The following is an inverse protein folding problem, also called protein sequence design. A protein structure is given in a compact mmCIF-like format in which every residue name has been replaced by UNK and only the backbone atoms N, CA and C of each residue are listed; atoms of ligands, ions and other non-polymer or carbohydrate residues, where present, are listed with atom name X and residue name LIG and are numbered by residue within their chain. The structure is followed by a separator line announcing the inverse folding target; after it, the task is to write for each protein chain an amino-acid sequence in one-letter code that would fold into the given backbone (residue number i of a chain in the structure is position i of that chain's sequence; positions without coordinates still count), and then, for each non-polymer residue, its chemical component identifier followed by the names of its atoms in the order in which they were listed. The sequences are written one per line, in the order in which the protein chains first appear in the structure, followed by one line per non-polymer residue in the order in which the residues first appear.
data_IF_684243343361
#
_entry.id   IF_684243343361
#
_cell.length_a   1.000
_cell.length_b   1.000
_cell.length_c   1.000
_cell.angle_alpha   90.00
_cell.angle_beta   90.00
_cell.angle_gamma   90.00
#
_symmetry.space_group_name_H-M   'P 1'
#
loop_
_entity.id
_entity.type
_entity.pdbx_description
1 polymer ?
#
# COMPACT_ATOMS: atom_id res chain seq x y z
N UNK A 1 -17.60 9.55 -8.17
CA UNK A 1 -16.32 9.31 -9.11
C UNK A 1 -15.57 9.43 -8.22
N UNK A 2 -14.60 8.50 -7.50
CA UNK A 2 -13.37 9.31 -7.31
C UNK A 2 -12.17 8.41 -8.11
N UNK A 3 -11.57 9.89 -8.75
CA UNK A 3 -9.99 10.05 -9.60
C UNK A 3 -8.93 9.88 -9.40
N UNK A 4 -8.23 8.69 -9.40
CA UNK A 4 -7.03 8.33 -8.80
C UNK A 4 -6.00 8.90 -9.50
N UNK A 5 -5.19 9.49 -9.06
CA UNK A 5 -4.10 10.12 -9.73
C UNK A 5 -2.94 9.80 -9.18
N UNK A 6 -1.59 8.98 -9.85
CA UNK A 6 -0.51 8.49 -9.45
C UNK A 6 0.31 9.26 -10.22
N UNK A 7 1.41 9.90 -9.05
CA UNK A 7 2.47 10.23 -10.16
C UNK A 7 3.71 9.97 -9.83
N UNK A 8 4.64 9.22 -10.78
CA UNK A 8 6.19 8.93 -10.67
C UNK A 8 6.86 9.92 -11.47
N UNK A 9 7.90 10.67 -10.80
CA UNK A 9 8.90 11.41 -11.21
C UNK A 9 10.08 11.11 -10.91
N UNK A 10 10.86 10.68 -12.15
CA UNK A 10 11.91 9.97 -11.83
C UNK A 10 12.88 11.29 -12.62
N UNK A 11 13.91 11.71 -11.94
CA UNK A 11 15.08 12.45 -13.09
C UNK A 11 16.13 11.53 -13.60
N UNK A 12 15.86 11.33 -15.05
CA UNK A 12 17.07 10.60 -15.79
C UNK A 12 18.24 11.82 -15.84
N UNK A 13 19.27 10.95 -15.76
CA UNK A 13 20.80 11.97 -15.69
C UNK A 13 20.75 12.36 -16.71
N UNK A 14 20.43 12.87 -17.71
CA UNK A 14 20.85 13.68 -18.68
C UNK A 14 19.60 14.76 -19.03
N UNK A 15 19.09 15.66 -17.79
CA UNK A 15 18.03 16.36 -17.43
C UNK A 15 16.61 15.94 -18.18
N UNK A 16 16.32 14.49 -18.50
CA UNK A 16 15.13 14.73 -19.07
C UNK A 16 13.91 14.01 -17.69
N UNK A 17 13.27 14.96 -17.61
CA UNK A 17 11.94 14.32 -16.84
C UNK A 17 10.91 13.12 -17.28
N UNK A 18 10.92 11.91 -17.22
CA UNK A 18 9.81 10.87 -17.66
C UNK A 18 8.52 11.33 -16.82
N UNK A 19 7.83 12.15 -17.16
CA UNK A 19 6.58 12.29 -16.40
C UNK A 19 5.58 11.15 -17.29
N UNK A 20 5.29 9.71 -16.50
CA UNK A 20 4.33 9.06 -16.66
C UNK A 20 2.64 9.37 -16.09
N UNK A 21 2.25 10.18 -16.74
CA UNK A 21 1.21 10.36 -16.50
C UNK A 21 -0.49 9.40 -16.95
N UNK A 22 -0.75 8.65 -15.41
CA UNK A 22 -1.22 7.28 -15.59
C UNK A 22 -2.91 8.10 -15.31
N UNK A 23 -3.88 7.87 -16.10
CA UNK A 23 -5.33 8.32 -15.60
C UNK A 23 -6.27 6.72 -16.06
N UNK A 24 -6.39 6.66 -15.06
CA UNK A 24 -7.53 5.09 -14.42
C UNK A 24 -8.67 5.47 -14.38
N UNK A 25 -9.44 5.76 -15.14
CA UNK A 25 -10.67 5.48 -15.72
C UNK A 25 -11.70 4.38 -15.52
N UNK A 26 -12.55 4.10 -14.32
CA UNK A 26 -13.81 3.69 -14.24
C UNK A 26 -14.35 3.45 -12.93
N UNK A 27 -15.24 3.74 -12.07
CA UNK A 27 -15.50 4.20 -11.08
C UNK A 27 -17.13 2.90 -11.09
N UNK A 28 -16.50 1.63 -10.51
CA UNK A 28 -17.06 0.62 -10.11
C UNK A 28 -18.31 1.03 -8.84
N UNK A 29 -19.42 1.15 -9.32
CA UNK A 29 -20.52 1.50 -8.25
C UNK A 29 -20.85 0.78 -7.21
N UNK A 30 -20.67 1.69 -6.04
CA UNK A 30 -20.68 1.60 -4.67
C UNK A 30 -22.35 1.14 -4.62
N UNK A 31 -22.84 0.16 -4.69
CA UNK A 31 -24.14 0.01 -3.96
C UNK A 31 -24.48 -0.71 -3.25
N UNK A 32 -25.29 0.03 -2.13
CA UNK A 32 -25.37 -0.52 -0.73
C UNK A 32 -26.92 -1.48 -0.88
N UNK A 33 -26.10 -2.51 -1.03
CA UNK A 33 -27.27 -3.51 -1.02
C UNK A 33 -27.65 -4.42 0.33
N UNK A 34 -28.76 -4.03 0.52
CA UNK A 34 -29.60 -4.58 1.47
C UNK A 34 -29.93 -6.13 1.70
N UNK A 35 -29.54 -6.61 2.64
CA UNK A 35 -29.64 -7.81 3.46
C UNK A 35 -30.54 -8.75 3.43
N UNK A 36 -30.83 -9.64 2.26
CA UNK A 36 -31.47 -10.47 1.87
C UNK A 36 -31.03 -11.83 2.26
N UNK A 37 -31.21 -12.38 3.04
CA UNK A 37 -30.71 -13.95 3.34
C UNK A 37 -31.78 -14.76 2.18
N UNK A 38 -30.76 -15.11 0.94
CA UNK A 38 -31.43 -15.93 0.04
C UNK A 38 -30.40 -17.22 0.55
N UNK A 39 -31.12 -18.16 0.48
CA UNK A 39 -30.32 -20.05 0.15
C UNK A 39 -29.62 -20.27 -0.53
N UNK A 40 -28.11 -20.21 -0.15
CA UNK A 40 -27.36 -20.20 -1.46
C UNK A 40 -27.47 -21.65 -1.76
N UNK A 41 -27.79 -21.25 -2.95
CA UNK A 41 -27.31 -22.49 -4.22
C UNK A 41 -25.38 -22.69 -4.27
N UNK A 42 -24.81 -23.99 -4.09
CA UNK A 42 -23.89 -24.18 -3.91
C UNK A 42 -23.35 -23.38 -4.91
N UNK A 43 -21.99 -22.19 -4.59
CA UNK A 43 -21.51 -21.45 -5.55
C UNK A 43 -20.17 -22.42 -6.02
N UNK A 44 -19.39 -22.80 -7.34
CA UNK A 44 -18.78 -23.86 -7.86
C UNK A 44 -17.70 -23.05 -7.44
N UNK A 45 -16.64 -23.86 -7.03
CA UNK A 45 -15.26 -23.01 -6.92
C UNK A 45 -14.14 -24.08 -7.50
N UNK A 46 -13.29 -23.16 -7.56
CA UNK A 46 -12.07 -24.22 -8.57
C UNK A 46 -11.07 -24.48 -7.19
N UNK A 47 -10.54 -25.66 -7.44
CA UNK A 47 -8.97 -26.29 -6.66
C UNK A 47 -8.11 -25.84 -7.07
N UNK A 48 -7.62 -25.63 -6.68
CA UNK A 48 -5.81 -25.16 -6.70
C UNK A 48 -5.08 -25.81 -5.68
N UNK A 49 -3.98 -26.78 -5.90
CA UNK A 49 -3.03 -27.31 -5.30
C UNK A 49 -1.62 -27.12 -5.95
N UNK A 50 -1.14 -26.96 -4.41
CA UNK A 50 0.30 -26.51 -4.37
C UNK A 50 1.40 -27.89 -3.50
N UNK A 51 2.40 -28.19 -3.64
CA UNK A 51 3.26 -28.75 -2.94
C UNK A 51 4.52 -27.82 -2.49
N UNK A 52 4.76 -28.35 -1.03
CA UNK A 52 5.88 -27.15 -0.70
C UNK A 52 7.11 -28.44 -1.08
N UNK A 53 7.79 -27.44 -1.22
CA UNK A 53 8.98 -27.74 -1.32
C UNK A 53 10.55 -26.96 0.08
N UNK A 54 9.62 -26.68 0.78
CA UNK A 54 10.45 -26.11 1.33
C UNK A 54 9.61 -25.87 2.90
N UNK A 55 10.35 -25.64 4.12
CA UNK A 55 9.44 -24.80 5.19
C UNK A 55 9.13 -23.60 5.36
N UNK A 56 8.06 -23.33 5.51
CA UNK A 56 7.27 -21.75 5.67
C UNK A 56 6.14 -21.54 6.77
N UNK A 57 5.38 -20.76 7.12
CA UNK A 57 4.22 -20.37 7.50
C UNK A 57 3.73 -20.00 6.13
N UNK A 58 2.15 -21.20 6.37
CA UNK A 58 1.24 -21.22 5.77
C UNK A 58 0.82 -19.59 4.52
N UNK A 59 1.10 -18.54 5.32
CA UNK A 59 0.42 -17.16 4.67
C UNK A 59 2.03 -16.94 3.81
N UNK A 60 3.26 -17.04 4.14
CA UNK A 60 4.48 -16.99 3.20
C UNK A 60 4.41 -17.28 1.87
N UNK A 61 3.72 -19.33 2.09
CA UNK A 61 4.11 -19.91 1.09
C UNK A 61 2.57 -19.35 0.47
N UNK A 62 1.59 -19.31 0.26
CA UNK A 62 0.44 -18.47 -0.10
C UNK A 62 1.06 -17.36 -0.92
N UNK A 63 1.78 -16.29 -0.11
CA UNK A 63 2.16 -15.21 -1.30
C UNK A 63 3.39 -15.68 -2.50
N UNK A 64 3.80 -16.62 -2.16
CA UNK A 64 5.15 -17.01 -2.65
C UNK A 64 4.47 -18.07 -3.98
N UNK A 65 3.62 -19.01 -3.92
CA UNK A 65 3.04 -19.55 -5.09
C UNK A 65 1.71 -19.74 -5.70
N UNK A 66 0.80 -19.11 -4.87
CA UNK A 66 -0.45 -18.73 -5.55
C UNK A 66 -1.07 -17.38 -5.51
N UNK A 67 -0.76 -16.30 -6.01
CA UNK A 67 -0.92 -14.73 -5.96
C UNK A 67 -2.72 -14.79 -5.63
N UNK A 68 -3.30 -15.64 -5.94
CA UNK A 68 -4.79 -15.25 -6.47
C UNK A 68 -5.75 -15.92 -5.00
N UNK A 69 -4.92 -16.70 -4.62
CA UNK A 69 -5.06 -17.23 -3.02
C UNK A 69 -4.49 -16.35 -2.15
N UNK A 70 -3.57 -15.61 -2.48
CA UNK A 70 -2.76 -14.64 -1.41
C UNK A 70 -3.81 -13.01 -1.23
N UNK A 71 -4.43 -12.87 -2.71
CA UNK A 71 -4.98 -11.67 -2.74
C UNK A 71 -6.79 -12.17 -1.53
N UNK A 72 -7.07 -13.46 -1.75
CA UNK A 72 -7.94 -13.68 -0.78
C UNK A 72 -7.39 -14.36 0.30
N UNK A 73 -6.49 -14.10 0.92
CA UNK A 73 -6.02 -15.06 1.66
C UNK A 73 -7.25 -14.97 3.37
N UNK A 74 -6.60 -14.11 4.06
CA UNK A 74 -8.03 -13.94 5.17
C UNK A 74 -9.02 -14.22 4.61
N UNK A 75 -9.60 -13.75 3.58
CA UNK A 75 -10.93 -14.16 3.41
C UNK A 75 -11.14 -15.86 2.95
N UNK A 76 -10.18 -16.73 2.55
CA UNK A 76 -10.34 -17.88 2.58
C UNK A 76 -9.75 -18.73 3.60
N UNK A 77 -9.24 -18.19 4.53
CA UNK A 77 -8.93 -18.47 5.76
C UNK A 77 -9.28 -18.40 6.56
N UNK A 78 -10.31 -17.84 6.78
CA UNK A 78 -12.24 -17.08 7.66
C UNK A 78 -13.45 -18.23 7.20
N UNK A 79 -13.13 -18.20 5.72
CA UNK A 79 -14.04 -19.53 5.57
C UNK A 79 -14.02 -20.89 5.38
N UNK A 80 -12.69 -21.15 5.97
CA UNK A 80 -12.19 -22.52 6.12
C UNK A 80 -11.75 -22.73 4.84
N UNK A 81 -11.35 -22.58 3.11
CA UNK A 81 -11.37 -22.57 2.12
C UNK A 81 -9.76 -22.90 1.57
N UNK A 82 -9.21 -22.90 3.00
CA UNK A 82 -7.78 -23.40 2.58
C UNK A 82 -6.99 -25.04 3.41
N UNK A 83 -6.38 -26.05 2.68
CA UNK A 83 -5.90 -27.11 3.83
C UNK A 83 -4.80 -27.41 3.15
N UNK A 84 -4.37 -28.13 4.47
CA UNK A 84 -2.98 -28.61 4.21
C UNK A 84 -3.13 -30.15 4.71
N UNK A 85 -2.62 -30.70 3.25
CA UNK A 85 -2.73 -32.10 3.90
C UNK A 85 -3.90 -32.88 4.01
N UNK A 86 -5.29 -32.17 3.21
CA UNK A 86 -7.12 -32.60 3.50
C UNK A 86 -7.15 -31.82 4.40
N UNK A 87 -6.92 -31.29 5.65
CA UNK A 87 -7.07 -30.69 6.85
C UNK A 87 -7.28 -29.01 6.73
N UNK A 88 -8.61 -28.43 7.86
CA UNK A 88 -8.30 -26.85 7.21
C UNK A 88 -7.39 -26.63 8.03
N UNK A 89 -7.11 -25.41 7.11
CA UNK A 89 -6.02 -24.76 8.22
C UNK A 89 -6.69 -23.75 9.29
N UNK A 90 -6.17 -23.93 10.29
CA UNK A 90 -6.56 -22.72 11.55
C UNK A 90 -6.32 -21.22 11.37
N UNK A 91 -5.04 -20.89 10.90
CA UNK A 91 -4.32 -19.92 11.19
C UNK A 91 -3.29 -19.57 9.69
N UNK A 92 -3.10 -18.28 9.59
CA UNK A 92 -2.03 -18.04 8.66
C UNK A 92 -0.61 -18.04 8.72
N UNK A 93 -0.45 -18.43 10.43
CA UNK A 93 0.94 -18.78 10.81
C UNK A 93 1.00 -20.24 10.70
N UNK A 94 -0.09 -21.23 10.47
CA UNK A 94 0.36 -22.68 10.55
C UNK A 94 1.39 -23.01 9.57
N UNK A 95 2.36 -23.97 10.09
CA UNK A 95 3.34 -24.59 9.49
C UNK A 95 3.30 -25.48 8.28
N UNK A 96 3.39 -24.98 6.81
CA UNK A 96 4.10 -25.47 5.66
C UNK A 96 4.92 -26.36 5.92
N UNK A 97 5.27 -27.65 5.66
CA UNK A 97 6.77 -28.45 6.07
C UNK A 97 7.16 -29.04 4.13
N UNK A 98 8.44 -29.18 3.68
CA UNK A 98 8.36 -29.60 2.58
C UNK A 98 8.00 -31.25 2.29
N UNK A 99 6.69 -31.35 1.36
CA UNK A 99 6.37 -32.46 0.92
C UNK A 99 4.87 -31.98 1.17
N UNK A 100 4.26 -31.28 1.97
CA UNK A 100 3.34 -30.71 2.09
C UNK A 100 2.01 -30.17 1.10
N UNK A 101 1.06 -30.99 1.11
CA UNK A 101 0.17 -30.59 0.08
C UNK A 101 -0.91 -29.20 0.49
N UNK A 102 -0.71 -28.10 -0.37
CA UNK A 102 -1.75 -26.79 0.19
C UNK A 102 -2.97 -26.93 -1.10
N UNK A 103 -3.75 -26.71 -0.28
CA UNK A 103 -5.29 -26.36 -1.52
C UNK A 103 -6.31 -25.28 -0.79
N UNK A 104 -6.15 -24.70 -2.13
CA UNK A 104 -7.24 -23.44 -2.31
C UNK A 104 -8.26 -23.75 -2.73
N UNK A 105 -9.50 -23.40 -2.23
CA UNK A 105 -11.27 -23.06 -2.76
C UNK A 105 -11.53 -21.76 -3.29
N UNK A 106 -11.04 -21.56 -4.78
CA UNK A 106 -11.86 -19.94 -4.89
C UNK A 106 -12.73 -20.43 -5.59
N UNK A 107 -14.10 -19.22 -5.38
CA UNK A 107 -14.89 -18.97 -6.16
C UNK A 107 -14.74 -18.47 -7.55
N UNK A 108 -15.45 -18.70 -8.69
CA UNK A 108 -15.32 -17.83 -10.28
C UNK A 108 -14.77 -16.50 -9.76
N UNK A 109 -15.74 -15.81 -9.33
CA UNK A 109 -15.26 -14.57 -9.43
C UNK A 109 -13.85 -14.06 -8.63
N UNK A 110 -13.62 -14.81 -7.57
CA UNK A 110 -11.92 -14.95 -7.00
C UNK A 110 -10.84 -15.11 -8.23
N UNK A 111 -11.07 -16.09 -9.06
CA UNK A 111 -10.59 -16.69 -9.90
C UNK A 111 -10.06 -15.70 -10.71
N UNK A 112 -11.19 -14.75 -11.52
CA UNK A 112 -11.04 -13.93 -12.48
C UNK A 112 -10.91 -12.78 -11.71
N UNK A 113 -10.85 -12.13 -10.71
CA UNK A 113 -10.52 -11.03 -10.78
C UNK A 113 -8.67 -10.58 -10.55
N UNK A 114 -8.67 -9.80 -11.30
CA UNK A 114 -6.60 -9.54 -11.53
C UNK A 114 -6.10 -9.10 -9.96
N UNK A 115 -5.15 -9.41 -9.89
CA UNK A 115 -3.91 -8.79 -8.83
C UNK A 115 -3.38 -7.68 -9.11
N UNK A 116 -3.23 -7.49 -10.42
CA UNK A 116 -2.90 -6.08 -10.94
C UNK A 116 -3.17 -6.23 -12.57
N UNK A 117 -2.76 -4.66 -12.81
CA UNK A 117 -3.34 -4.50 -14.52
C UNK A 117 -1.66 -3.54 -14.72
N UNK A 118 -0.83 -3.31 -16.21
CA UNK A 118 0.49 -3.07 -16.31
C UNK A 118 -0.51 -1.57 -16.72
N UNK A 119 0.65 -0.63 -16.65
CA UNK A 119 0.24 0.86 -17.00
C UNK A 119 0.94 1.30 -17.96
N UNK A 120 2.26 1.01 -17.52
CA UNK A 120 3.29 1.22 -18.52
C UNK A 120 4.49 0.06 -18.72
N UNK A 121 4.83 -0.30 -20.18
CA UNK A 121 6.17 -1.08 -20.17
C UNK A 121 7.06 -0.30 -21.43
N UNK A 122 8.12 -0.61 -20.67
CA UNK A 122 9.19 -0.44 -22.43
C UNK A 122 9.94 -1.50 -22.35
N UNK A 123 11.33 -1.40 -22.87
CA UNK A 123 12.30 -2.46 -22.82
C UNK A 123 13.14 -2.63 -21.61
N UNK A 124 13.27 -1.54 -20.63
CA UNK A 124 13.63 -1.66 -19.31
C UNK A 124 13.09 -1.47 -18.32
N UNK A 125 11.58 -1.27 -18.09
CA UNK A 125 10.42 -0.80 -17.11
C UNK A 125 9.42 -1.57 -17.34
N UNK A 126 8.95 -2.46 -16.24
CA UNK A 126 7.41 -2.34 -15.98
C UNK A 126 6.84 -1.49 -15.33
N UNK A 127 5.75 -1.15 -15.37
CA UNK A 127 5.05 -0.89 -14.71
C UNK A 127 3.79 -1.15 -13.88
N UNK A 128 3.15 -1.30 -12.85
CA UNK A 128 1.49 -2.20 -13.15
C UNK A 128 0.92 -1.27 -11.89
N UNK A 129 -0.74 -1.37 -12.13
CA UNK A 129 -1.27 -0.87 -10.80
C UNK A 129 -1.54 -2.50 -10.13
N UNK A 130 -0.88 -2.61 -8.59
CA UNK A 130 -1.22 -3.45 -7.96
C UNK A 130 -2.55 -3.26 -7.15
N UNK A 131 -3.21 -4.45 -7.33
CA UNK A 131 -4.83 -4.00 -6.55
C UNK A 131 -4.52 -4.05 -4.97
N UNK A 132 -5.66 -3.73 -4.17
CA UNK A 132 -5.26 -3.71 -2.63
C UNK A 132 -5.60 -4.79 -1.99
N UNK A 133 -4.76 -5.57 -1.23
CA UNK A 133 -4.99 -7.22 -0.69
C UNK A 133 -4.48 -8.02 -1.46
N UNK A 134 -3.73 -7.40 -2.46
CA UNK A 134 -2.47 -7.94 -2.80
C UNK A 134 -0.81 -8.09 -2.30
N UNK A 135 -0.45 -9.03 -2.10
CA UNK A 135 1.02 -9.20 -1.25
C UNK A 135 1.60 -8.20 -2.98
N UNK A 136 3.58 -7.90 -2.38
CA UNK A 136 3.75 -6.90 -3.47
C UNK A 136 4.64 -8.54 -4.30
N UNK A 137 4.96 -9.29 -3.06
CA UNK A 137 6.42 -10.35 -3.40
C UNK A 137 5.50 -11.38 -4.50
N UNK A 138 3.76 -11.65 -4.23
CA UNK A 138 3.00 -12.46 -4.83
C UNK A 138 2.56 -11.79 -6.06
N UNK A 139 2.42 -10.42 -6.05
CA UNK A 139 2.17 -9.68 -7.89
C UNK A 139 3.94 -10.04 -8.37
N UNK A 140 5.41 -9.97 -7.85
CA UNK A 140 5.99 -10.42 -8.70
C UNK A 140 6.32 -11.79 -9.14
N UNK A 141 5.89 -12.72 -8.16
CA UNK A 141 6.05 -13.91 -8.30
C UNK A 141 5.19 -14.29 -9.51
N UNK A 142 3.79 -13.78 -9.92
CA UNK A 142 3.23 -13.77 -11.30
C UNK A 142 3.41 -13.30 -12.27
N UNK A 143 4.13 -12.34 -11.94
CA UNK A 143 4.76 -11.26 -13.05
C UNK A 143 6.31 -12.59 -13.67
N UNK A 144 6.77 -12.45 -12.74
CA UNK A 144 7.54 -14.09 -13.10
C UNK A 144 7.60 -15.67 -13.73
N UNK A 145 6.19 -16.10 -13.16
CA UNK A 145 5.92 -16.96 -13.83
C UNK A 145 5.12 -16.80 -15.14
N UNK A 146 4.69 -15.46 -15.75
CA UNK A 146 4.18 -15.27 -16.78
C UNK A 146 4.94 -14.78 -17.59
N UNK A 147 6.14 -14.22 -17.79
CA UNK A 147 7.22 -13.28 -18.49
C UNK A 147 8.30 -14.33 -18.44
N UNK A 148 8.65 -15.06 -17.58
CA UNK A 148 10.10 -15.79 -17.20
C UNK A 148 10.85 -15.03 -16.09
N UNK A 149 11.66 -16.27 -15.04
CA UNK A 149 11.99 -15.58 -13.94
C UNK A 149 13.21 -14.75 -14.08
N UNK A 150 13.92 -14.47 -14.85
CA UNK A 150 14.77 -13.40 -15.13
C UNK A 150 14.53 -12.51 -16.26
N UNK A 151 13.33 -12.12 -16.36
CA UNK A 151 12.54 -11.24 -17.32
C UNK A 151 11.73 -9.75 -16.09
N UNK A 152 11.61 -9.99 -15.02
CA UNK A 152 11.44 -8.97 -14.32
C UNK A 152 12.58 -8.73 -12.75
N UNK A 153 12.86 -7.87 -12.40
CA UNK A 153 13.67 -7.64 -11.09
C UNK A 153 12.57 -7.06 -10.11
N UNK A 154 12.27 -7.28 -8.54
CA UNK A 154 11.99 -6.62 -7.76
C UNK A 154 12.74 -5.40 -7.28
N UNK A 155 12.53 -4.55 -7.25
CA UNK A 155 13.26 -3.26 -6.90
C UNK A 155 12.29 -2.57 -5.12
N UNK A 156 11.13 -2.37 -5.27
CA UNK A 156 10.44 -2.15 -3.97
C UNK A 156 9.36 -2.74 -3.86
N UNK A 157 8.32 -2.42 -3.20
CA UNK A 157 7.10 -2.56 -2.28
C UNK A 157 6.24 -1.51 -1.79
N UNK A 158 4.76 -2.27 -1.54
CA UNK A 158 4.10 -1.34 -1.37
C UNK A 158 2.91 -2.34 0.08
N UNK A 159 2.75 -1.29 0.73
CA UNK A 159 1.46 -2.37 1.61
C UNK A 159 0.70 -3.09 1.23
N UNK A 160 0.52 -4.99 1.73
CA UNK A 160 -0.85 -5.84 1.40
C UNK A 160 -2.21 -4.96 0.49
N UNK A 161 -2.43 -4.51 2.09
CA UNK A 161 -3.62 -3.29 1.27
C UNK A 161 -3.54 -2.27 0.87
N UNK A 162 -2.16 -1.51 0.55
CA UNK A 162 -2.25 -0.38 -0.23
C UNK A 162 -1.95 -0.81 -2.25
N UNK A 163 -3.09 0.20 -2.56
CA UNK A 163 -3.51 0.08 -4.29
C UNK A 163 -2.14 0.70 -4.78
N UNK A 164 -1.51 0.60 -5.98
CA UNK A 164 -1.00 1.69 -6.82
C UNK A 164 0.34 0.73 -7.60
N UNK A 165 0.29 2.06 -7.83
CA UNK A 165 1.87 1.45 -8.93
C UNK A 165 3.07 0.88 -8.22
N UNK A 166 3.95 -0.14 -9.02
CA UNK A 166 5.03 -0.52 -8.86
C UNK A 166 5.72 -0.49 -9.91
N UNK A 167 6.80 -0.33 -10.03
CA UNK A 167 7.96 -0.79 -11.23
C UNK A 167 8.88 -1.80 -10.77
N UNK A 168 9.08 -2.63 -11.65
CA UNK A 168 10.23 -3.52 -12.37
C UNK A 168 11.20 -3.38 -12.91
N UNK A 169 12.37 -3.65 -13.09
CA UNK A 169 13.26 -3.34 -13.79
C UNK A 169 13.27 -4.70 -14.72
N UNK A 170 13.69 -4.70 -16.14
CA UNK A 170 13.63 -5.66 -16.83
C UNK A 170 15.06 -6.47 -17.17
N UNK A 171 15.90 -5.50 -16.92
CA UNK A 171 17.27 -6.10 -16.96
C UNK A 171 18.07 -5.97 -15.40
N UNK A 172 19.23 -6.30 -15.68
CA UNK A 172 20.06 -5.97 -14.38
C UNK A 172 20.70 -4.95 -13.73
N UNK A 173 20.93 -3.70 -15.22
CA UNK A 173 21.56 -2.76 -15.28
C UNK A 173 20.26 -1.65 -15.10
N UNK A 174 19.04 -1.70 -15.38
CA UNK A 174 18.05 -0.92 -14.72
C UNK A 174 17.85 -1.29 -13.40
N UNK A 175 17.84 -2.57 -13.05
CA UNK A 175 17.89 -3.07 -11.56
C UNK A 175 18.97 -2.09 -10.79
N UNK A 176 19.99 -2.56 -11.21
CA UNK A 176 20.53 -1.71 -9.96
C UNK A 176 20.64 0.11 -10.09
N UNK A 177 20.34 0.62 -11.24
CA UNK A 177 20.08 1.91 -11.31
C UNK A 177 18.50 2.36 -10.53
N UNK A 178 17.42 1.80 -11.24
CA UNK A 178 16.39 2.16 -9.69
C UNK A 178 16.87 1.83 -8.15
N UNK A 179 17.46 0.90 -8.36
CA UNK A 179 17.69 0.45 -6.84
C UNK A 179 18.38 2.01 -5.99
N UNK A 180 19.57 2.51 -6.78
CA UNK A 180 20.20 3.75 -6.47
C UNK A 180 19.40 4.84 -6.54
N UNK A 181 18.27 5.02 -7.40
CA UNK A 181 17.14 6.26 -7.10
C UNK A 181 16.56 6.09 -5.93
N UNK A 182 16.45 4.67 -5.68
CA UNK A 182 15.24 4.92 -4.36
C UNK A 182 16.35 5.22 -3.26
N UNK A 183 16.90 4.48 -3.31
CA UNK A 183 18.46 4.65 -1.79
C UNK A 183 18.63 6.29 -1.55
N UNK A 184 19.23 6.42 -3.19
CA UNK A 184 19.09 8.30 -2.98
C UNK A 184 18.07 9.32 -2.86
N UNK A 185 16.87 8.96 -2.92
CA UNK A 185 15.58 9.49 -2.58
C UNK A 185 14.76 10.23 -3.87
N UNK A 186 15.80 10.03 -4.88
CA UNK A 186 16.08 10.80 -6.57
C UNK A 186 14.18 9.99 -7.02
N UNK A 187 13.54 9.50 -6.29
CA UNK A 187 12.03 9.36 -7.08
C UNK A 187 11.28 9.78 -6.29
N UNK A 188 10.44 10.35 -6.54
CA UNK A 188 8.88 11.29 -5.68
C UNK A 188 8.26 10.06 -5.52
N UNK A 189 7.70 9.94 -3.91
CA UNK A 189 6.37 8.76 -3.78
C UNK A 189 5.33 9.29 -3.64
N UNK A 190 4.34 9.51 -4.33
CA UNK A 190 3.03 10.60 -3.52
C UNK A 190 2.05 9.76 -3.52
N UNK A 191 1.00 9.79 -2.81
CA UNK A 191 -0.20 8.76 -2.66
C UNK A 191 -1.43 9.34 -1.93
N UNK A 192 -2.36 9.14 -2.67
CA UNK A 192 -3.45 9.37 -2.24
C UNK A 192 -4.63 8.75 -1.22
N UNK A 193 -4.41 9.70 0.20
CA UNK A 193 -5.28 8.95 1.32
C UNK A 193 -6.69 9.62 1.52
N UNK A 194 -7.43 8.65 2.15
CA UNK A 194 -8.46 9.39 2.71
C UNK A 194 -8.69 9.42 4.22
N UNK A 195 -7.93 10.29 4.81
CA UNK A 195 -8.06 10.60 6.26
C UNK A 195 -8.69 10.86 7.23
N UNK A 196 -9.12 10.76 8.49
CA UNK A 196 -9.98 11.34 9.57
C UNK A 196 -9.87 12.73 9.74
N UNK A 197 -10.77 13.52 9.19
CA UNK A 197 -10.62 15.00 9.10
C UNK A 197 -10.62 16.02 10.35
N UNK A 198 -9.08 15.56 11.21
CA UNK A 198 -9.45 16.17 12.57
C UNK A 198 -7.89 16.73 12.48
N UNK A 199 -7.11 17.57 11.80
CA UNK A 199 -6.19 17.95 11.51
C UNK A 199 -6.06 18.47 12.85
N UNK A 200 -4.66 18.49 13.35
CA UNK A 200 -4.42 20.03 14.64
C UNK A 200 -4.26 21.31 13.48
N UNK A 201 -4.46 22.01 14.68
CA UNK A 201 -4.26 23.44 14.08
C UNK A 201 -3.20 24.73 13.38
N UNK A 202 -2.31 23.62 14.40
CA UNK A 202 -0.85 24.41 13.39
C UNK A 202 -0.48 23.36 12.26
N UNK A 203 -1.06 22.55 11.58
CA UNK A 203 -1.13 22.04 10.39
C UNK A 203 -1.92 22.69 9.68
N UNK A 204 -3.40 23.03 10.15
CA UNK A 204 -4.39 23.95 9.16
C UNK A 204 -3.80 24.94 8.84
N UNK A 205 -3.38 25.91 10.34
CA UNK A 205 -2.80 27.65 9.61
C UNK A 205 -1.19 27.56 9.09
N UNK A 206 -0.53 26.18 8.71
CA UNK A 206 0.83 26.01 7.63
C UNK A 206 -0.16 25.98 6.38
N UNK A 207 -1.13 25.32 6.25
CA UNK A 207 -1.81 24.52 4.83
C UNK A 207 -2.11 26.42 4.52
N UNK A 208 -2.86 27.18 4.86
CA UNK A 208 -3.68 28.49 4.93
C UNK A 208 -2.76 29.13 4.44
N UNK A 209 -1.58 29.55 4.99
CA UNK A 209 -0.48 30.52 4.63
C UNK A 209 0.54 30.53 3.32
N UNK A 210 0.34 28.62 2.58
CA UNK A 210 0.63 28.30 1.63
C UNK A 210 -0.30 28.56 0.48
N UNK A 211 -1.60 29.56 0.52
CA UNK A 211 -2.64 29.25 -0.25
C UNK A 211 -2.05 30.84 -0.84
N UNK A 212 -1.65 31.87 -0.07
CA UNK A 212 -1.45 33.19 -0.49
C UNK A 212 -0.79 33.86 -0.47
N UNK A 213 0.73 33.42 0.02
CA UNK A 213 2.08 34.43 0.69
C UNK A 213 3.29 34.01 0.54
N UNK A 214 4.08 34.53 0.11
CA UNK A 214 5.45 34.31 -0.28
C UNK A 214 6.15 34.43 1.35
N UNK A 215 6.87 33.37 1.40
CA UNK A 215 6.99 33.10 3.08
C UNK A 215 8.14 33.02 3.27
N UNK A 216 8.20 34.15 4.52
CA UNK A 216 9.25 34.55 5.26
C UNK A 216 9.24 33.32 6.67
N UNK A 217 10.46 32.77 6.96
CA UNK A 217 10.66 32.07 7.72
C UNK A 217 9.61 32.45 8.85
N UNK A 218 9.15 31.57 9.93
CA UNK A 218 7.89 30.89 10.69
C UNK A 218 8.28 30.15 11.80
N UNK A 219 9.71 30.10 12.49
CA UNK A 219 9.80 29.31 13.52
C UNK A 219 8.64 29.45 14.91
N UNK A 220 7.82 28.22 14.86
CA UNK A 220 7.21 27.95 15.64
C UNK A 220 7.48 26.96 16.55
N UNK A 221 8.00 27.55 17.98
CA UNK A 221 8.62 26.92 18.99
C UNK A 221 7.89 25.41 19.36
N UNK A 222 8.15 24.26 19.67
CA UNK A 222 8.37 22.78 20.21
C UNK A 222 7.46 21.61 19.37
N UNK A 223 7.05 21.98 18.11
CA UNK A 223 6.79 21.03 17.10
C UNK A 223 7.68 21.08 15.97
N UNK A 224 8.20 20.21 15.39
CA UNK A 224 9.64 20.16 14.33
C UNK A 224 8.42 20.27 12.76
N UNK A 225 8.04 21.35 13.26
CA UNK A 225 7.26 22.09 11.50
C UNK A 225 8.63 23.03 10.58
N UNK A 226 8.95 21.92 9.91
CA UNK A 226 9.90 22.63 8.95
C UNK A 226 9.12 22.33 7.40
N UNK A 227 8.76 23.42 6.85
CA UNK A 227 8.06 24.31 5.74
C UNK A 227 9.47 24.08 4.43
N UNK A 228 9.11 22.66 3.64
CA UNK A 228 10.21 22.93 2.68
C UNK A 228 9.65 23.71 1.16
N UNK A 229 9.88 24.48 1.05
CA UNK A 229 8.96 24.98 -0.67
C UNK A 229 9.59 24.27 -1.71
N UNK A 230 9.41 23.22 -1.80
CA UNK A 230 9.68 22.47 -2.76
C UNK A 230 8.90 22.67 -4.48
N UNK A 231 9.50 22.42 -5.36
CA UNK A 231 8.95 23.14 -6.31
C UNK A 231 7.28 22.43 -6.56
N UNK A 232 6.25 22.99 -6.43
CA UNK A 232 4.98 22.10 -6.64
C UNK A 232 4.23 22.57 -5.73
N UNK A 233 3.62 23.26 -4.77
CA UNK A 233 2.65 23.89 -3.88
C UNK A 233 2.06 23.32 -2.76
N UNK A 234 2.43 23.49 -1.20
CA UNK A 234 1.60 23.45 -0.33
C UNK A 234 1.70 21.93 0.13
N UNK A 235 2.49 21.47 0.61
CA UNK A 235 2.84 20.29 1.11
C UNK A 235 2.78 21.05 3.00
N UNK A 236 2.60 20.15 3.96
CA UNK A 236 2.58 20.65 5.22
C UNK A 236 3.47 19.59 5.60
N UNK A 237 5.10 19.82 5.65
CA UNK A 237 5.58 18.84 6.12
C UNK A 237 5.57 17.95 7.45
N UNK A 238 5.77 16.93 8.16
CA UNK A 238 6.04 16.55 9.52
C UNK A 238 6.88 15.51 9.54
N UNK A 239 8.04 16.05 10.56
CA UNK A 239 8.99 14.46 11.20
C UNK A 239 8.37 14.12 12.44
N UNK A 240 9.16 12.86 12.28
CA UNK A 240 8.94 11.96 13.80
C UNK A 240 10.06 10.85 13.70
N UNK A 241 9.80 10.11 14.85
CA UNK A 241 10.82 8.76 14.55
C UNK A 241 9.91 7.52 14.38
N UNK A 242 10.39 6.59 13.43
CA UNK A 242 9.81 5.57 13.78
C UNK A 242 10.63 3.96 14.15
N UNK A 243 9.93 3.78 15.26
CA UNK A 243 10.38 2.17 15.91
C UNK A 243 9.78 0.97 15.32
N UNK A 244 10.62 0.00 14.56
CA UNK A 244 9.81 -1.39 14.53
C UNK A 244 9.61 -2.47 15.57
N UNK A 245 8.34 -3.03 15.70
CA UNK A 245 7.94 -4.06 16.69
C UNK A 245 8.11 -4.97 15.76
N UNK A 246 8.97 -5.80 15.68
CA UNK A 246 9.07 -7.04 14.59
C UNK A 246 7.86 -8.30 15.60
N UNK A 247 8.16 -8.60 16.65
CA UNK A 247 6.62 -9.29 17.05
C UNK A 247 5.23 -8.82 17.07
N UNK A 248 4.83 -7.77 16.94
CA UNK A 248 3.68 -7.75 16.83
C UNK A 248 3.53 -7.02 15.18
N UNK A 249 4.92 -6.88 14.52
CA UNK A 249 4.80 -6.41 13.38
C UNK A 249 3.73 -4.76 12.95
N UNK A 250 4.48 -4.32 14.13
CA UNK A 250 3.54 -2.80 13.60
C UNK A 250 5.10 -1.56 13.97
N UNK A 251 4.58 -0.30 14.16
CA UNK A 251 5.40 0.67 14.32
C UNK A 251 4.96 1.46 14.65
N UNK A 252 5.71 1.80 15.85
CA UNK A 252 5.61 3.45 16.46
C UNK A 252 6.28 4.81 16.22
N UNK A 253 5.44 5.42 16.49
CA UNK A 253 5.87 6.52 16.13
C UNK A 253 6.24 7.81 17.46
N UNK A 254 7.26 8.35 17.68
CA UNK A 254 7.08 9.60 18.59
C UNK A 254 7.73 10.58 17.92
N UNK A 255 8.18 11.86 19.02
CA UNK A 255 8.56 12.93 18.40
C UNK A 255 10.24 12.78 19.02
N UNK A 256 10.51 12.43 19.75
CA UNK A 256 11.91 12.02 20.41
C UNK A 256 12.57 10.92 19.93
N UNK A 257 13.94 10.95 19.35
CA UNK A 257 14.66 9.62 19.35
C UNK A 257 14.48 8.83 20.27
N UNK A 258 14.44 7.38 20.09
CA UNK A 258 14.82 6.23 20.80
C UNK A 258 16.12 5.38 19.82
N UNK A 259 15.89 4.28 20.92
CA UNK A 259 17.29 3.81 20.76
C UNK A 259 16.72 2.86 19.25
N UNK A 260 17.11 2.18 18.16
CA UNK A 260 17.09 1.78 17.00
C UNK A 260 15.87 2.54 15.93
N UNK A 261 15.51 3.84 16.47
CA UNK A 261 14.66 4.51 16.04
C UNK A 261 15.18 5.44 14.95
N UNK A 262 14.51 5.38 13.55
CA UNK A 262 14.79 5.89 12.41
C UNK A 262 13.76 7.25 11.94
N UNK A 263 14.93 8.36 11.80
CA UNK A 263 13.68 9.57 11.47
C UNK A 263 13.11 9.62 10.13
N UNK A 264 11.68 10.15 10.25
CA UNK A 264 10.86 9.96 8.89
C UNK A 264 9.86 11.43 8.86
N UNK A 265 10.16 11.72 7.52
CA UNK A 265 9.58 12.51 6.77
C UNK A 265 8.26 12.24 5.91
N UNK A 266 7.08 13.28 6.05
CA UNK A 266 5.79 13.09 5.47
C UNK A 266 5.30 14.43 4.92
N UNK A 267 4.54 14.76 3.95
CA UNK A 267 4.23 15.57 3.64
C UNK A 267 2.63 15.44 3.45
N UNK A 268 1.40 16.77 3.80
CA UNK A 268 0.43 15.97 4.06
C UNK A 268 -0.13 17.51 2.74
N UNK A 269 -1.05 17.58 1.92
CA UNK A 269 -1.47 18.25 1.12
C UNK A 269 -2.81 17.90 1.11
N UNK A 270 -4.05 18.62 1.85
CA UNK A 270 -5.51 18.68 1.96
C UNK A 270 -6.11 18.79 0.52
N UNK A 271 -6.49 18.12 0.12
CA UNK A 271 -7.14 17.94 -1.76
C UNK A 271 -9.07 18.81 -1.67
N UNK A 272 -9.03 18.03 -0.54
CA UNK A 272 -10.65 18.38 -0.20
C UNK A 272 -11.08 17.44 0.58
N UNK A 273 -12.16 18.72 1.44
CA UNK A 273 -12.90 17.98 2.97
C UNK A 273 -14.35 17.85 2.84
N UNK A 274 -15.04 16.79 3.38
CA UNK A 274 -16.36 15.90 3.32
C UNK A 274 -16.63 15.44 4.81
N UNK A 275 -17.19 15.94 5.79
CA UNK A 275 -17.64 16.02 7.00
C UNK A 275 -16.21 15.37 7.59
N UNK A 276 -16.05 14.29 8.27
CA UNK A 276 -15.24 14.01 9.48
C UNK A 276 -14.18 13.07 8.35
N UNK A 277 -14.43 13.62 7.08
CA UNK A 277 -13.07 13.33 6.10
C UNK A 277 -13.08 14.12 5.72
N UNK A 278 -11.26 13.77 5.28
CA UNK A 278 -10.54 14.44 3.79
C UNK A 278 -10.07 13.33 3.08
N UNK A 279 -10.07 13.91 1.96
CA UNK A 279 -9.16 13.37 0.77
C UNK A 279 -7.82 13.80 0.96
N UNK A 280 -6.66 13.64 0.96
CA UNK A 280 -4.81 14.09 1.04
C UNK A 280 -4.24 13.54 -0.11
N UNK A 281 -3.11 14.18 -0.74
CA UNK A 281 -2.09 13.76 -1.37
C UNK A 281 -0.73 13.99 -0.36
N UNK A 282 -0.20 12.94 -0.75
CA UNK A 282 0.81 12.47 0.73
C UNK A 282 2.13 12.42 0.29
N UNK A 283 2.92 13.23 0.03
CA UNK A 283 4.34 13.53 -0.27
C UNK A 283 5.59 12.38 0.95
N UNK A 284 6.07 11.09 -0.08
CA UNK A 284 6.29 10.50 0.98
C UNK A 284 7.99 10.49 0.95
N UNK A 285 8.68 11.10 1.91
CA UNK A 285 10.33 11.59 1.67
C UNK A 285 11.02 10.25 2.25
N UNK A 286 10.74 9.44 3.05
CA UNK A 286 11.23 8.38 3.58
C UNK A 286 10.70 7.29 3.49
N UNK A 287 11.00 5.82 2.77
CA UNK A 287 9.85 4.65 2.91
C UNK A 287 9.98 4.07 3.68
N UNK A 288 9.40 4.18 4.98
CA UNK A 288 9.53 3.24 6.49
C UNK A 288 8.39 2.24 6.41
N UNK A 289 8.23 0.68 6.82
CA UNK A 289 7.15 0.20 6.59
C UNK A 289 6.09 1.08 7.75
N UNK A 290 5.04 0.95 6.87
CA UNK A 290 3.63 1.67 7.24
C UNK A 290 3.81 2.99 7.74
N UNK A 291 4.75 4.10 7.38
CA UNK A 291 4.97 5.45 7.70
C UNK A 291 3.83 5.63 7.62
N UNK A 292 3.07 5.88 6.31
CA UNK A 292 2.08 6.91 6.44
C UNK A 292 0.87 6.48 7.55
N UNK A 293 0.57 5.11 7.32
CA UNK A 293 -0.12 4.99 8.50
C UNK A 293 -0.44 4.91 9.51
N UNK A 294 0.89 4.89 10.14
CA UNK A 294 1.43 4.76 11.68
C UNK A 294 1.40 6.51 11.71
N UNK A 295 2.20 7.37 11.00
CA UNK A 295 2.33 8.35 11.17
C UNK A 295 0.83 9.34 11.24
N UNK A 296 0.17 9.02 10.40
CA UNK A 296 -1.30 9.62 9.96
C UNK A 296 -2.26 9.58 10.97
N UNK A 297 -2.04 8.54 11.71
CA UNK A 297 -2.73 7.64 13.13
C UNK A 297 -2.17 8.40 13.99
N UNK A 298 -0.32 8.82 14.14
CA UNK A 298 -0.34 9.81 15.17
C UNK A 298 -0.25 11.17 15.65
N UNK A 299 -0.79 11.64 14.43
CA UNK A 299 -1.30 13.40 14.26
C UNK A 299 -2.46 13.16 14.45
N UNK A 300 -3.20 11.97 14.54
CA UNK A 300 -4.53 12.02 15.04
C UNK A 300 -5.31 12.01 13.40
N UNK A 301 -5.10 11.60 12.59
CA UNK A 301 -5.70 11.55 11.34
C UNK A 301 -5.44 10.17 10.44
N UNK A 302 -5.91 9.19 11.24
CA UNK A 302 -6.14 7.96 10.72
C UNK A 302 -6.19 7.63 9.21
N UNK A 303 -5.77 6.36 8.23
CA UNK A 303 -6.40 6.23 7.49
C UNK A 303 -7.40 5.97 7.50
N UNK A 304 -8.31 6.00 6.83
CA UNK A 304 -9.81 5.48 6.84
C UNK A 304 -9.52 3.83 6.30
N UNK A 305 -10.54 3.04 7.20
CA UNK A 305 -10.46 1.52 6.84
C UNK A 305 -9.21 1.31 6.95
N UNK A 306 -8.05 1.63 7.70
CA UNK A 306 -6.70 1.14 8.35
C UNK A 306 -7.46 0.23 9.92
N UNK A 307 -7.07 -1.37 9.95
CA UNK A 307 -7.47 -1.96 10.47
C UNK A 307 -6.59 -2.35 11.79
N UNK A 308 -4.95 -1.95 11.50
CA UNK A 308 -4.24 -1.84 12.46
C UNK A 308 -3.75 -0.82 13.15
N UNK A 309 -3.92 0.61 12.57
CA UNK A 309 -3.80 2.39 12.82
C UNK A 309 -4.97 2.80 12.79
N UNK A 310 -5.99 2.80 12.20
CA UNK A 310 -6.98 3.06 11.82
C UNK A 310 -8.23 3.71 13.24
N UNK A 311 -9.38 4.54 12.85
CA UNK A 311 -9.84 4.38 14.23
C UNK A 311 -11.11 3.74 13.86
N UNK A 312 -11.58 2.90 14.44
CA UNK A 312 -12.64 1.54 14.25
C UNK A 312 -13.97 2.26 14.53
N UNK A 313 -14.37 3.31 15.20
CA UNK A 313 -15.54 3.77 15.34
C UNK A 313 -15.75 4.58 13.65
N UNK A 314 -14.74 5.43 13.33
CA UNK A 314 -14.59 6.22 11.65
C UNK A 314 -14.80 4.46 11.11
N UNK A 315 -14.36 3.56 10.82
CA UNK A 315 -14.57 2.15 10.05
C UNK A 315 -15.58 1.78 9.71
N UNK A 316 -16.27 1.56 10.54
CA UNK A 316 -17.59 1.17 11.20
C UNK A 316 -18.10 2.03 10.69
N UNK A 317 -18.47 3.04 10.90
CA UNK A 317 -19.66 4.31 10.43
C UNK A 317 -19.25 4.38 8.76
N UNK A 318 -18.50 4.24 8.22
CA UNK A 318 -18.44 3.91 6.87
C UNK A 318 -18.37 2.92 6.14
N UNK A 319 -18.15 1.54 6.63
CA UNK A 319 -18.66 0.40 6.15
C UNK A 319 -17.23 -0.05 5.60
N UNK A 320 -15.76 0.31 6.23
CA UNK A 320 -14.39 0.19 5.66
C UNK A 320 -13.79 -0.73 6.23
N UNK A 321 -13.40 -1.86 5.41
CA UNK A 321 -12.87 -2.81 6.03
C UNK A 321 -11.35 -2.86 5.81
N UNK A 322 -10.63 -2.15 4.83
CA UNK A 322 -9.76 -1.90 3.96
C UNK A 322 -8.95 -0.32 4.07
N UNK A 323 -8.06 -0.27 4.06
CA UNK A 323 -7.38 1.06 3.89
C UNK A 323 -7.58 1.70 2.72
N UNK A 324 -7.76 3.01 2.43
CA UNK A 324 -8.12 4.05 1.43
C UNK A 324 -6.71 4.58 1.66
N UNK A 325 -5.65 3.88 0.63
CA UNK A 325 -4.84 4.28 0.49
C UNK A 325 -3.96 3.70 -0.78
#
# INVERSE_FOLDING_TARGET
RVFRVFYFLARGGNGGFVSAFFYGGNGGDCRTGGAGRKKQKGIEKTMREWIAEEESSLKEFTDAHDPQASFFFDRLLKAREIKINGERAAAGSARVKAGDTVRYYLTREQEEKPAFSVLYEDEKLLAIDKEDGVNSEAAYALLARERGKNAVFFIHRLDRNTRGAMIFAKDLISADELKKAFQSRAIEKTYLAVLKNHFPADMLAAGAKVAGAKVADAKVAGAGVTMIAGAGGGFIEKTAYLTKDAARSIVRISDKPTRGAEKIATGYKIIKKKGDLALCEIALHTGKTHQIRAHSAYLGVPVLGDTKYGDKALNQKYGKARQCL
#
